data_IF_780556396215
#
_entry.id   IF_780556396215
#
_cell.length_a   1.000
_cell.length_b   1.000
_cell.length_c   1.000
_cell.angle_alpha   90.00
_cell.angle_beta   90.00
_cell.angle_gamma   90.00
#
_symmetry.space_group_name_H-M   'P 1'
#
loop_
_entity.id
_entity.type
_entity.pdbx_description
1 polymer ?
#
# COMPACT_ATOMS: atom_id res chain seq x y z
N UNK A 1 15.73 -8.28 -5.39
CA UNK A 1 15.04 -8.10 -7.25
C UNK A 1 14.28 -6.74 -6.89
N UNK A 2 14.50 -5.84 -8.22
CA UNK A 2 13.43 -5.06 -8.04
C UNK A 2 12.33 -5.51 -8.59
N UNK A 3 11.41 -4.01 -7.64
CA UNK A 3 9.86 -4.66 -7.69
C UNK A 3 9.53 -3.61 -8.73
N UNK A 4 8.41 -3.86 -9.66
CA UNK A 4 7.54 -2.94 -10.58
C UNK A 4 7.33 -1.83 -10.17
N UNK A 5 7.14 -0.73 -10.13
CA UNK A 5 6.79 0.60 -9.58
C UNK A 5 4.99 0.74 -10.26
N UNK A 6 4.80 0.44 -11.54
CA UNK A 6 3.76 0.46 -11.98
C UNK A 6 2.55 -0.37 -11.29
N UNK A 7 3.18 -1.77 -11.14
CA UNK A 7 2.67 -2.75 -9.92
C UNK A 7 2.45 -2.18 -8.69
N UNK A 8 3.11 -1.61 -7.94
CA UNK A 8 2.75 -0.92 -6.85
C UNK A 8 1.56 0.19 -6.95
N UNK A 9 1.65 1.04 -7.87
CA UNK A 9 0.61 2.04 -8.42
C UNK A 9 -0.79 0.97 -8.25
N UNK A 10 -0.66 0.55 -9.37
CA UNK A 10 -2.11 -0.14 -9.47
C UNK A 10 -3.01 -0.99 -8.33
N UNK A 11 -2.22 -1.68 -7.46
CA UNK A 11 -2.32 -2.58 -6.52
C UNK A 11 -2.98 -1.51 -5.57
N UNK A 12 -2.14 -0.78 -5.22
CA UNK A 12 -3.02 0.83 -3.88
C UNK A 12 -4.28 1.31 -4.74
N UNK A 13 -4.30 1.87 -6.48
CA UNK A 13 -5.36 2.13 -6.37
C UNK A 13 -6.62 1.36 -6.85
N UNK A 14 -6.62 0.00 -6.51
CA UNK A 14 -7.65 -0.55 -6.63
C UNK A 14 -7.78 -1.56 -5.53
N UNK A 15 -6.85 -1.84 -4.93
CA UNK A 15 -6.57 -2.47 -3.30
C UNK A 15 -6.14 -1.82 -2.55
N UNK A 16 -5.69 -0.42 -2.36
CA UNK A 16 -5.52 0.87 -1.43
C UNK A 16 -6.24 0.50 0.14
N UNK A 17 -7.19 0.40 0.27
CA UNK A 17 -8.54 0.54 1.07
C UNK A 17 -8.25 -1.27 1.80
N UNK A 18 -7.41 -2.09 1.44
CA UNK A 18 -6.91 -3.17 1.90
C UNK A 18 -5.41 -3.18 2.67
N UNK A 19 -4.49 -2.15 2.01
CA UNK A 19 -3.18 -1.93 2.01
C UNK A 19 -2.13 -3.12 1.35
N UNK A 20 -3.04 -3.75 0.13
CA UNK A 20 -2.36 -5.09 -0.11
C UNK A 20 -0.90 -4.59 -1.04
N UNK A 21 -0.99 -3.40 -1.43
CA UNK A 21 0.78 -2.84 -2.34
C UNK A 21 1.71 -2.66 -1.46
N UNK A 22 1.61 -2.24 0.31
CA UNK A 22 2.70 -2.65 0.80
C UNK A 22 2.99 -3.92 1.16
N UNK A 23 2.05 -4.74 1.06
CA UNK A 23 2.66 -6.72 1.20
C UNK A 23 3.91 -6.41 -0.05
N UNK A 24 3.17 -5.95 -1.00
CA UNK A 24 4.09 -6.58 -2.14
C UNK A 24 5.50 -5.45 -2.08
N UNK A 25 5.06 -4.15 -1.35
CA UNK A 25 6.64 -3.26 -1.01
C UNK A 25 7.25 -3.77 0.09
N UNK A 26 6.81 -4.99 0.75
CA UNK A 26 7.62 -5.56 1.76
C UNK A 26 7.34 -5.03 3.02
N UNK A 27 6.36 -3.67 3.27
CA UNK A 27 6.23 -2.79 4.20
C UNK A 27 4.96 -3.68 5.07
N UNK A 28 5.31 -5.16 5.32
CA UNK A 28 4.00 -5.54 6.03
C UNK A 28 3.64 -5.12 7.28
N UNK A 29 4.41 -4.47 8.51
CA UNK A 29 3.43 -3.50 9.41
C UNK A 29 2.04 -2.25 9.05
N UNK A 30 2.98 -2.00 7.96
CA UNK A 30 2.11 -0.97 7.13
C UNK A 30 0.86 -1.83 6.56
N UNK A 31 0.87 -2.59 6.00
CA UNK A 31 0.09 -3.72 5.02
C UNK A 31 -1.46 -4.02 6.18
N UNK A 32 -0.55 -4.50 7.44
CA UNK A 32 -1.39 -5.12 8.57
C UNK A 32 -2.17 -4.23 9.11
N UNK A 33 -1.63 -2.99 9.20
CA UNK A 33 -2.44 -2.15 10.44
C UNK A 33 -3.85 -1.60 8.79
N UNK A 34 -3.51 -1.00 7.62
CA UNK A 34 -4.85 -0.90 7.05
C UNK A 34 -5.25 -1.79 6.79
N UNK A 35 -5.25 -3.32 6.56
CA UNK A 35 -5.89 -3.98 6.89
C UNK A 35 -6.83 -4.25 7.69
N UNK A 36 -6.15 -4.34 9.17
CA UNK A 36 -6.83 -4.34 10.26
C UNK A 36 -7.73 -2.83 10.27
N UNK A 37 -7.40 -1.63 10.33
CA UNK A 37 -8.65 -0.69 10.16
C UNK A 37 -9.44 -0.79 9.82
N UNK A 38 -9.58 -1.30 8.09
CA UNK A 38 -10.49 -1.69 7.65
C UNK A 38 -11.65 -2.56 7.65
N UNK A 39 -11.13 -4.10 8.33
CA UNK A 39 -11.53 -4.67 8.97
C UNK A 39 -12.46 -4.98 10.45
N UNK A 40 -11.82 -4.37 11.19
CA UNK A 40 -12.33 -3.74 12.42
C UNK A 40 -13.23 -3.12 12.64
N UNK A 41 -13.05 -1.80 11.34
CA UNK A 41 -13.85 -0.62 11.39
C UNK A 41 -15.46 -1.09 10.59
N UNK A 42 -15.25 -2.46 10.13
CA UNK A 42 -16.21 -3.09 8.91
C UNK A 42 -16.22 -2.19 7.95
N UNK A 43 -15.41 -1.79 7.02
CA UNK A 43 -15.14 -1.12 6.02
C UNK A 43 -15.52 0.50 6.17
N UNK A 44 -15.87 1.14 7.31
CA UNK A 44 -16.28 2.38 7.31
C UNK A 44 -15.11 3.27 7.80
N UNK A 45 -13.70 2.57 7.65
CA UNK A 45 -12.76 3.33 7.44
C UNK A 45 -12.37 3.29 6.24
N UNK A 46 -12.59 2.79 5.10
CA UNK A 46 -12.16 2.14 3.79
C UNK A 46 -11.76 3.42 3.07
N UNK A 47 -12.82 4.42 3.10
CA UNK A 47 -12.00 5.58 2.14
C UNK A 47 -11.06 6.24 2.75
N UNK A 48 -10.65 6.30 4.11
CA UNK A 48 -9.72 6.91 4.87
C UNK A 48 -8.10 6.30 4.65
N UNK A 49 -8.24 4.60 4.62
CA UNK A 49 -7.36 4.31 4.04
C UNK A 49 -6.96 4.21 2.62
N UNK A 50 -7.92 4.72 1.64
CA UNK A 50 -7.76 4.29 0.67
C UNK A 50 -7.08 5.74 0.43
N UNK A 51 -7.26 6.99 0.76
CA UNK A 51 -6.86 8.09 0.77
C UNK A 51 -5.00 8.26 1.47
N UNK A 52 -4.75 7.40 2.36
CA UNK A 52 -3.51 7.28 2.93
C UNK A 52 -2.84 6.14 1.87
N UNK A 53 -3.58 5.36 1.18
CA UNK A 53 -2.79 4.56 -0.16
C UNK A 53 -2.34 5.54 -1.28
N UNK A 54 -3.11 6.57 -1.72
CA UNK A 54 -3.11 7.70 -2.44
C UNK A 54 -1.52 8.53 -2.32
N UNK A 55 -1.61 8.65 -0.76
CA UNK A 55 -0.12 9.32 -0.34
C UNK A 55 0.54 8.40 -0.34
N UNK A 56 0.63 7.16 -0.16
CA UNK A 56 2.14 6.42 -0.21
C UNK A 56 2.48 6.27 -1.79
N UNK A 57 1.60 5.97 -3.25
CA UNK A 57 2.30 6.11 -4.17
C UNK A 57 2.89 7.35 -5.12
N UNK A 58 2.51 8.65 -3.88
CA UNK A 58 3.10 9.52 -4.40
C UNK A 58 4.31 9.99 -3.90
N UNK A 59 4.74 9.11 -2.32
CA UNK A 59 5.71 9.40 -1.48
C UNK A 59 6.43 8.30 -1.44
N UNK A 60 6.20 7.32 -1.87
CA UNK A 60 6.97 6.29 -1.39
C UNK A 60 7.81 5.70 -2.91
N UNK A 61 9.12 5.87 -2.92
CA UNK A 61 9.67 5.14 -4.29
C UNK A 61 10.82 4.30 -3.71
N UNK A 62 10.73 3.27 -3.08
CA UNK A 62 11.54 2.45 -2.34
C UNK A 62 10.99 1.69 -1.74
N UNK A 63 11.18 -0.04 -1.92
CA UNK A 63 10.26 -1.20 -1.25
C UNK A 63 11.48 -1.45 0.39
N UNK A 64 10.71 -1.66 1.33
CA UNK A 64 10.67 -1.89 2.77
C UNK A 64 12.62 -2.54 2.85
N UNK A 65 13.06 -2.97 2.09
CA UNK A 65 14.48 -3.10 2.20
C UNK A 65 15.85 -1.77 0.84
N UNK A 66 14.84 -1.04 1.06
CA UNK A 66 15.71 0.08 0.49
C UNK A 66 15.69 -0.09 -0.96
N UNK A 67 15.27 -0.88 -2.03
CA UNK A 67 15.58 -0.87 -3.27
C UNK A 67 14.20 0.02 -4.20
N UNK A 68 15.03 1.29 -4.84
CA UNK A 68 14.10 1.44 -5.75
C UNK A 68 12.89 0.49 -6.71
N UNK A 69 11.87 1.08 -6.75
CA UNK A 69 10.74 0.17 -7.90
C UNK A 69 11.81 1.26 -9.12
N UNK A 70 11.38 -0.30 -10.20
CA UNK A 70 11.99 -0.44 -11.44
C UNK A 70 10.47 0.31 -12.35
N UNK A 71 10.31 1.36 -13.13
CA UNK A 71 8.99 1.93 -14.32
C UNK A 71 9.30 1.31 -14.96
#
# INVERSE_FOLDING_TARGET
>A
MPKSRLAYILLALFLGSLGVHNFFAGYTGRGVTQLLLTLISFGFLAPLVWVWAIVEICTVTKDAQGVDFVS
#
